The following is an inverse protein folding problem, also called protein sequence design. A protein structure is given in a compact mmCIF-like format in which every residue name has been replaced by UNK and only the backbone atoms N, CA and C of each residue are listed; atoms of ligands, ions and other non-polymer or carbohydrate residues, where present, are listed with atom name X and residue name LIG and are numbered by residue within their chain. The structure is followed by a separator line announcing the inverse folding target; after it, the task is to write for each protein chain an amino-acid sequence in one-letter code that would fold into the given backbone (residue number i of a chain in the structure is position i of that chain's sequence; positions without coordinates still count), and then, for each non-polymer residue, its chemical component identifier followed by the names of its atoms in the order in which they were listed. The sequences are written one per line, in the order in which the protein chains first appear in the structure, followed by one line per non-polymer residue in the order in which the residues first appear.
data_IF_458038603538
#
_entry.id   IF_458038603538
#
_cell.length_a   1.000
_cell.length_b   1.000
_cell.length_c   1.000
_cell.angle_alpha   90.00
_cell.angle_beta   90.00
_cell.angle_gamma   90.00
#
_symmetry.space_group_name_H-M   'P 1'
#
loop_
_entity.id
_entity.type
_entity.pdbx_description
1 polymer ?
#
# COMPACT_ATOMS: atom_id res chain seq x y z
N UNK A 1 -20.41 -10.28 -3.30
CA UNK A 1 -21.91 -10.45 -2.95
C UNK A 1 -22.63 -9.16 -4.14
N UNK A 2 -23.99 -9.09 -4.09
CA UNK A 2 -24.68 -8.68 -4.80
C UNK A 2 -25.02 -7.18 -4.46
N UNK A 3 -24.93 -6.20 -5.02
CA UNK A 3 -25.31 -4.77 -4.68
C UNK A 3 -26.53 -4.32 -4.24
N UNK A 4 -27.52 -6.01 -4.50
CA UNK A 4 -28.98 -5.27 -4.42
C UNK A 4 -29.21 -6.59 -3.58
N UNK A 5 -28.02 -7.14 -2.69
CA UNK A 5 -28.65 -7.59 -1.42
C UNK A 5 -29.05 -6.78 -0.12
N UNK A 6 -28.16 -5.04 -0.14
CA UNK A 6 -28.13 -4.14 0.58
C UNK A 6 -28.99 -3.19 0.38
N UNK A 7 -29.89 -2.97 0.53
CA UNK A 7 -31.31 -1.78 0.18
C UNK A 7 -31.27 -1.46 1.99
N UNK A 8 -30.76 -0.03 2.13
CA UNK A 8 -30.85 0.36 3.38
C UNK A 8 -29.79 -0.27 3.85
N UNK A 9 -28.55 -0.49 3.65
CA UNK A 9 -27.62 -1.25 4.47
C UNK A 9 -26.65 0.08 4.66
N UNK A 10 -25.82 0.37 5.85
CA UNK A 10 -24.70 1.41 6.18
C UNK A 10 -23.54 0.71 5.91
N UNK A 11 -23.05 1.65 5.03
CA UNK A 11 -21.69 1.10 4.45
C UNK A 11 -20.76 1.84 5.00
N UNK A 12 -19.59 1.24 5.22
CA UNK A 12 -17.85 2.20 5.64
C UNK A 12 -17.40 1.95 4.81
N UNK A 13 -16.74 3.02 4.23
CA UNK A 13 -15.49 2.91 3.15
C UNK A 13 -14.43 3.06 4.26
N UNK A 14 -13.40 2.51 4.15
CA UNK A 14 -12.09 2.90 5.23
C UNK A 14 -10.99 3.23 4.22
N UNK A 15 -10.21 4.06 4.85
CA UNK A 15 -9.04 4.31 4.33
C UNK A 15 -9.23 4.79 2.41
N UNK A 16 -10.29 5.88 2.37
CA UNK A 16 -10.03 6.15 0.70
C UNK A 16 -8.78 7.35 0.54
N UNK A 17 -7.58 6.16 -0.43
CA UNK A 17 -6.62 7.03 -1.17
C UNK A 17 -6.77 7.98 -1.96
N UNK A 18 -6.62 9.00 -2.14
CA UNK A 18 -6.43 10.04 -3.44
C UNK A 18 -5.61 9.61 -4.28
N UNK A 19 -4.50 8.55 -4.63
CA UNK A 19 -3.41 8.40 -5.00
C UNK A 19 -4.03 7.29 -6.63
N UNK A 20 -4.97 6.73 -6.01
CA UNK A 20 -5.69 5.94 -7.86
C UNK A 20 -6.85 6.58 -7.71
N UNK A 21 -6.77 7.67 -9.06
CA UNK A 21 -8.02 8.55 -9.26
C UNK A 21 -9.08 7.05 -9.58
N UNK A 22 -8.76 6.60 -10.27
CA UNK A 22 -10.12 5.06 -10.75
C UNK A 22 -10.62 4.70 -10.04
N UNK A 23 -10.02 3.85 -8.79
CA UNK A 23 -10.68 3.25 -7.37
C UNK A 23 -11.04 4.25 -6.44
N UNK A 24 -10.54 6.02 -6.77
CA UNK A 24 -11.93 6.40 -5.93
C UNK A 24 -12.92 7.03 -6.75
N UNK A 25 -13.14 7.29 -7.64
CA UNK A 25 -14.19 7.15 -9.07
C UNK A 25 -15.06 6.09 -8.61
N UNK A 26 -14.60 4.70 -8.64
CA UNK A 26 -15.49 3.65 -8.65
C UNK A 26 -15.86 3.78 -7.12
N UNK A 27 -15.37 3.82 -6.10
CA UNK A 27 -16.00 4.09 -4.82
C UNK A 27 -16.78 5.16 -4.99
N UNK A 28 -16.50 6.20 -4.79
CA UNK A 28 -18.26 7.45 -4.73
C UNK A 28 -19.18 6.87 -6.24
N UNK A 29 -18.44 6.24 -7.78
CA UNK A 29 -19.90 5.95 -7.85
C UNK A 29 -20.59 4.76 -7.49
N UNK A 30 -20.12 3.96 -6.79
CA UNK A 30 -20.80 2.58 -6.21
C UNK A 30 -21.77 3.34 -4.99
N UNK A 31 -20.81 4.13 -4.04
CA UNK A 31 -21.28 5.03 -2.99
C UNK A 31 -23.08 5.86 -3.06
N UNK A 32 -22.32 6.60 -4.77
CA UNK A 32 -23.83 7.44 -5.44
C UNK A 32 -24.78 6.41 -5.69
N UNK A 33 -24.79 4.70 -6.20
CA UNK A 33 -25.62 3.93 -6.56
C UNK A 33 -26.39 3.37 -5.20
N UNK A 34 -25.42 3.05 -4.54
CA UNK A 34 -25.98 2.28 -3.13
C UNK A 34 -27.31 3.42 -2.56
N UNK A 35 -26.92 5.32 -2.50
CA UNK A 35 -27.42 6.00 -2.08
C UNK A 35 -28.80 6.29 -2.57
N UNK A 36 -28.80 6.17 -3.72
CA UNK A 36 -29.76 5.86 -4.28
C UNK A 36 -30.97 4.49 -3.92
N UNK A 37 -30.62 3.38 -3.07
CA UNK A 37 -31.47 2.66 -2.96
C UNK A 37 -31.41 2.85 -1.88
N UNK A 38 -31.14 3.96 -0.83
CA UNK A 38 -31.20 4.39 1.06
C UNK A 38 -30.58 3.97 1.24
N UNK A 39 -29.16 3.24 0.88
CA UNK A 39 -27.91 2.93 1.33
C UNK A 39 -27.16 4.67 2.26
N UNK A 40 -26.88 3.89 3.69
CA UNK A 40 -26.08 5.24 3.74
C UNK A 40 -24.35 4.82 3.90
N UNK A 41 -23.94 6.15 3.72
CA UNK A 41 -22.29 5.93 3.34
C UNK A 41 -21.47 6.63 4.50
N UNK A 42 -20.64 5.84 5.35
CA UNK A 42 -19.70 6.85 5.59
C UNK A 42 -18.13 6.06 5.58
N UNK A 43 -17.45 7.81 5.17
CA UNK A 43 -16.45 7.97 4.78
C UNK A 43 -15.08 8.20 6.00
N UNK A 44 -14.05 7.43 5.83
CA UNK A 44 -13.06 7.59 7.03
C UNK A 44 -11.92 7.67 6.13
N UNK A 45 -10.58 8.15 6.66
CA UNK A 45 -9.55 8.74 6.28
C UNK A 45 -8.46 9.35 7.07
N UNK A 46 -7.46 8.65 7.81
CA UNK A 46 -6.49 8.90 8.24
C UNK A 46 -6.11 10.58 7.96
N UNK A 47 -6.01 11.04 6.57
CA UNK A 47 -5.67 12.13 5.99
C UNK A 47 -6.75 12.35 4.86
N UNK A 48 -7.74 13.59 5.14
CA UNK A 48 -8.36 13.82 4.53
C UNK A 48 -8.27 15.09 3.60
N UNK A 49 -7.58 15.03 2.80
CA UNK A 49 -7.13 16.35 1.78
C UNK A 49 -8.55 17.11 1.26
N UNK A 50 -8.16 18.50 1.28
CA UNK A 50 -9.39 19.15 1.21
C UNK A 50 -10.00 19.04 -0.59
N UNK A 51 -9.19 19.10 -1.29
CA UNK A 51 -9.31 18.04 -2.53
C UNK A 51 -10.51 16.96 -2.68
N UNK A 52 -10.11 16.08 -1.54
CA UNK A 52 -10.96 14.58 -1.98
C UNK A 52 -12.32 14.80 -1.25
N UNK A 53 -12.14 15.94 -0.03
CA UNK A 53 -13.59 16.68 0.85
C UNK A 53 -14.47 16.87 -0.25
N UNK A 54 -14.14 17.79 -1.17
CA UNK A 54 -14.67 18.53 -2.07
C UNK A 54 -15.42 17.45 -3.34
N UNK A 55 -14.40 16.68 -3.54
CA UNK A 55 -14.68 15.95 -4.58
C UNK A 55 -16.01 14.98 -3.98
N UNK A 56 -16.23 14.34 -2.92
CA UNK A 56 -16.86 13.64 -1.92
C UNK A 56 -18.05 14.12 -2.05
N UNK A 57 -18.25 15.79 -1.72
CA UNK A 57 -19.28 16.29 -1.61
C UNK A 57 -19.96 16.51 -3.09
N UNK A 58 -19.32 16.86 -4.02
CA UNK A 58 -19.59 17.06 -5.69
C UNK A 58 -20.50 15.97 -5.95
N UNK A 59 -20.13 14.66 -5.74
CA UNK A 59 -20.44 13.09 -5.99
C UNK A 59 -21.48 12.89 -5.14
N UNK A 60 -21.93 13.31 -4.14
CA UNK A 60 -22.85 12.61 -2.93
C UNK A 60 -23.62 13.72 -2.44
N UNK A 61 -23.38 14.81 -2.31
CA UNK A 61 -24.13 16.32 -1.82
C UNK A 61 -23.38 16.68 -0.65
N UNK A 62 -24.06 17.82 -0.14
CA UNK A 62 -23.96 18.28 1.31
C UNK A 62 -23.61 17.22 2.21
N UNK A 63 -22.66 16.60 3.04
CA UNK A 63 -22.59 15.70 3.69
C UNK A 63 -22.22 16.02 4.85
N UNK A 64 -22.46 15.70 6.14
CA UNK A 64 -21.60 16.01 7.25
C UNK A 64 -20.81 16.07 7.25
N UNK A 65 -19.09 16.74 7.83
CA UNK A 65 -18.27 16.39 7.84
C UNK A 65 -17.85 15.99 9.01
N UNK A 66 -16.72 15.48 9.98
CA UNK A 66 -16.18 14.97 11.05
C UNK A 66 -14.81 15.02 11.04
N UNK A 67 -14.22 16.45 11.61
CA UNK A 67 -12.47 16.62 11.82
C UNK A 67 -12.61 17.40 13.42
N UNK A 68 -10.95 16.87 13.95
CA UNK A 68 -10.63 17.07 15.24
C UNK A 68 -10.69 18.80 14.54
N UNK A 69 -11.10 18.79 16.00
CA UNK A 69 -11.14 21.17 15.96
C UNK A 69 -10.08 21.53 16.73
N UNK A 70 -9.11 21.91 16.58
CA UNK A 70 -8.14 22.54 16.72
C UNK A 70 -8.32 23.60 17.68
N UNK A 71 -9.13 24.01 17.81
CA UNK A 71 -9.82 24.69 19.61
C UNK A 71 -10.35 23.43 20.41
N UNK A 72 -10.64 22.40 20.30
CA UNK A 72 -10.74 21.79 21.62
C UNK A 72 -9.37 21.47 22.14
N UNK A 73 -9.13 21.31 22.98
CA UNK A 73 -7.86 20.89 23.97
C UNK A 73 -7.21 19.36 23.62
N UNK A 74 -8.18 18.55 23.56
CA UNK A 74 -7.70 16.99 23.33
C UNK A 74 -7.04 16.62 22.00
N UNK A 75 -7.70 17.35 21.18
CA UNK A 75 -7.87 17.64 19.35
C UNK A 75 -6.47 18.39 19.00
N UNK A 76 -6.33 19.56 19.54
CA UNK A 76 -5.08 20.30 19.88
C UNK A 76 -4.08 19.48 20.23
N UNK A 77 -4.04 18.75 21.35
CA UNK A 77 -2.75 18.22 22.00
C UNK A 77 -2.32 16.88 21.07
N UNK A 78 -2.74 16.52 20.00
CA UNK A 78 -3.20 15.51 18.99
C UNK A 78 -2.23 15.85 17.64
N UNK A 79 -3.30 17.33 17.56
CA UNK A 79 -2.54 17.66 16.43
C UNK A 79 -1.31 18.31 16.30
N UNK A 80 -0.97 19.33 17.21
CA UNK A 80 0.51 19.69 18.06
C UNK A 80 1.64 18.75 17.63
N UNK A 81 1.79 17.52 17.69
CA UNK A 81 2.66 16.76 18.04
C UNK A 81 3.43 16.75 16.87
N UNK A 82 4.51 16.97 16.75
CA UNK A 82 5.48 16.81 16.10
C UNK A 82 6.07 15.79 15.61
N UNK A 83 6.35 14.76 15.10
CA UNK A 83 6.27 13.61 14.86
C UNK A 83 7.72 12.87 13.83
N UNK A 84 7.85 13.93 12.82
CA UNK A 84 9.06 13.50 12.00
C UNK A 84 9.85 14.59 11.92
N UNK A 85 10.91 14.06 10.99
CA UNK A 85 12.22 15.17 10.77
C UNK A 85 12.30 14.36 9.30
N UNK A 86 11.74 15.15 8.53
CA UNK A 86 11.91 14.35 7.04
C UNK A 86 12.85 15.37 6.64
N UNK A 87 13.67 14.05 6.03
CA UNK A 87 15.23 14.68 4.89
C UNK A 87 14.62 14.07 3.04
N UNK A 88 14.46 14.43 2.76
CA UNK A 88 14.95 14.32 0.79
C UNK A 88 15.89 14.06 0.47
N UNK A 89 16.00 13.48 0.15
CA UNK A 89 17.51 12.82 -0.80
C UNK A 89 17.81 12.78 -1.86
N UNK A 90 18.04 13.05 -2.75
CA UNK A 90 18.69 13.37 -4.26
C UNK A 90 19.32 11.86 -4.21
N UNK A 91 18.76 10.93 -5.49
CA UNK A 91 19.32 9.48 -5.31
C UNK A 91 18.47 8.56 -4.85
N UNK A 92 18.54 7.45 -4.99
CA UNK A 92 17.69 5.80 -4.33
C UNK A 92 18.41 5.43 -3.31
N UNK A 93 17.97 4.54 -2.83
CA UNK A 93 18.03 3.42 -1.64
C UNK A 93 19.34 3.38 -1.41
N UNK A 94 20.04 2.73 -2.51
CA UNK A 94 21.34 1.94 -2.70
C UNK A 94 22.63 3.24 -2.90
N UNK A 95 22.30 4.47 -3.36
CA UNK A 95 23.58 5.24 -3.22
C UNK A 95 23.58 5.82 -2.04
N UNK A 96 22.64 5.45 -0.46
CA UNK A 96 22.85 6.05 0.96
C UNK A 96 23.02 4.76 1.98
N UNK A 97 23.52 3.20 0.92
CA UNK A 97 22.96 2.02 1.38
C UNK A 97 23.88 1.76 2.79
N UNK A 98 25.10 3.03 2.58
CA UNK A 98 25.90 2.55 3.67
C UNK A 98 25.75 3.13 5.29
N UNK A 99 25.11 4.44 4.54
CA UNK A 99 24.93 5.45 5.78
C UNK A 99 23.44 4.77 6.29
N UNK A 100 22.44 3.94 5.20
CA UNK A 100 21.32 3.36 6.40
C UNK A 100 21.87 2.32 7.05
N UNK A 101 22.69 1.47 6.44
CA UNK A 101 23.52 0.19 7.46
C UNK A 101 24.45 0.72 8.91
N UNK A 102 24.67 2.00 8.85
CA UNK A 102 25.34 2.70 9.95
C UNK A 102 24.13 3.00 10.89
N UNK A 103 23.03 3.85 9.75
CA UNK A 103 22.39 4.25 11.19
C UNK A 103 21.12 2.81 11.67
N UNK A 104 20.95 1.77 10.95
CA UNK A 104 20.24 0.79 11.60
C UNK A 104 21.23 -0.01 12.85
N UNK A 105 22.58 0.24 12.35
CA UNK A 105 23.09 -0.17 13.80
C UNK A 105 23.28 0.84 15.15
N UNK A 106 22.59 1.90 15.17
CA UNK A 106 22.30 2.65 16.40
C UNK A 106 21.27 2.76 16.67
N UNK A 107 20.00 2.36 15.65
CA UNK A 107 18.96 2.49 16.08
C UNK A 107 18.14 1.53 16.67
N UNK A 108 16.91 1.13 17.43
CA UNK A 108 16.44 -0.24 17.76
C UNK A 108 15.27 -0.89 16.83
N UNK A 109 15.00 -0.12 15.66
CA UNK A 109 14.20 -0.14 14.62
C UNK A 109 13.85 0.79 13.74
N UNK A 110 14.10 0.31 12.47
CA UNK A 110 14.02 1.05 11.27
C UNK A 110 13.18 0.07 10.52
N UNK A 111 12.65 1.44 9.93
CA UNK A 111 11.38 1.06 8.67
C UNK A 111 12.15 1.22 7.40
N UNK A 112 12.12 0.31 6.43
CA UNK A 112 12.42 0.53 4.78
C UNK A 112 11.33 0.18 4.30
N UNK A 113 11.01 1.38 3.30
CA UNK A 113 9.60 0.82 2.43
C UNK A 113 10.10 0.98 0.81
N UNK A 114 10.16 0.23 0.25
CA UNK A 114 10.81 0.02 -1.08
C UNK A 114 8.86 -0.22 -1.92
N UNK A 115 9.54 0.55 -3.38
CA UNK A 115 7.97 0.40 -4.36
C UNK A 115 7.44 -0.76 -5.11
N UNK A 116 9.14 -1.84 -4.89
CA UNK A 116 8.95 -3.05 -5.78
C UNK A 116 9.54 -4.10 -5.11
N UNK A 117 8.78 -5.39 -5.38
CA UNK A 117 9.14 -6.38 -4.49
C UNK A 117 10.70 -6.68 -4.93
N UNK A 118 11.12 -6.53 -6.32
CA UNK A 118 12.66 -7.02 -6.53
C UNK A 118 13.48 -5.99 -5.49
N UNK A 119 13.04 -4.86 -5.59
CA UNK A 119 13.97 -4.03 -4.70
C UNK A 119 13.98 -4.46 -3.04
N UNK A 120 12.89 -4.83 -2.79
CA UNK A 120 12.36 -4.78 -1.29
C UNK A 120 13.71 -6.41 -0.81
N UNK A 121 13.47 -7.17 -1.93
CA UNK A 121 14.47 -8.38 -1.70
C UNK A 121 16.14 -8.22 -1.89
N UNK A 122 16.38 -7.20 -2.44
CA UNK A 122 17.64 -6.61 -2.94
C UNK A 122 18.39 -5.98 -1.83
N UNK A 123 17.58 -4.50 -1.21
CA UNK A 123 17.76 -3.86 0.15
C UNK A 123 18.28 -4.92 1.22
N UNK A 124 17.53 -6.15 1.43
CA UNK A 124 17.32 -7.12 2.27
C UNK A 124 18.57 -7.84 2.33
N UNK A 125 18.82 -8.42 1.38
CA UNK A 125 20.14 -9.11 0.97
C UNK A 125 20.81 -8.18 1.44
N UNK A 126 21.15 -6.97 1.04
CA UNK A 126 22.60 -5.88 0.84
C UNK A 126 22.71 -5.74 2.64
N UNK A 127 21.60 -5.33 3.27
CA UNK A 127 21.74 -4.94 4.37
C UNK A 127 22.27 -6.41 5.65
N UNK A 128 21.28 -7.43 5.43
CA UNK A 128 21.64 -8.58 6.13
C UNK A 128 23.25 -9.29 6.11
N UNK A 129 24.07 -9.13 4.43
CA UNK A 129 25.20 -9.14 4.26
C UNK A 129 26.20 -8.29 5.03
N UNK A 130 25.61 -6.98 5.43
CA UNK A 130 26.78 -5.83 5.54
C UNK A 130 26.83 -5.56 7.60
N UNK A 131 25.71 -6.09 7.63
CA UNK A 131 25.28 -5.43 9.42
C UNK A 131 25.59 -7.36 9.84
N UNK A 132 26.79 -7.77 10.84
CA UNK A 132 27.31 -8.98 11.05
C UNK A 132 26.80 -8.70 12.63
N UNK A 133 26.51 -10.07 12.91
CA UNK A 133 25.57 -10.74 14.09
C UNK A 133 23.77 -10.28 14.09
N UNK A 134 23.63 -10.27 13.09
CA UNK A 134 21.80 -9.95 12.71
C UNK A 134 21.22 -11.43 13.02
N UNK A 135 20.49 -11.58 14.14
CA UNK A 135 19.76 -12.88 14.50
C UNK A 135 18.85 -13.11 13.07
N UNK A 136 17.75 -14.14 13.02
CA UNK A 136 16.99 -14.12 11.82
C UNK A 136 15.79 -13.18 12.03
N UNK A 137 15.40 -12.88 13.51
CA UNK A 137 14.54 -12.42 14.00
C UNK A 137 14.62 -10.87 14.14
N UNK A 138 15.67 -10.57 13.88
CA UNK A 138 16.25 -8.77 13.77
C UNK A 138 15.94 -7.72 12.40
N UNK A 139 16.23 -8.93 11.06
CA UNK A 139 16.14 -8.36 9.99
C UNK A 139 14.92 -8.50 9.08
N UNK A 140 13.06 -8.80 9.14
CA UNK A 140 12.38 -8.94 8.24
C UNK A 140 12.39 -8.21 7.19
N UNK A 141 12.13 -9.53 5.69
CA UNK A 141 11.54 -9.21 4.72
C UNK A 141 9.99 -9.11 4.41
N UNK A 142 9.02 -8.06 4.35
CA UNK A 142 7.81 -8.54 3.90
C UNK A 142 7.39 -8.11 2.95
N UNK A 143 6.41 -8.39 1.73
CA UNK A 143 6.10 -8.34 0.55
C UNK A 143 5.06 -9.25 -0.05
N UNK A 144 4.29 -8.98 -0.90
CA UNK A 144 3.09 -9.65 -1.74
C UNK A 144 3.49 -11.49 -1.84
N UNK A 145 4.79 -11.14 -2.72
CA UNK A 145 4.87 -12.83 -2.85
C UNK A 145 5.81 -13.38 -2.01
N UNK A 146 5.08 -14.02 -1.29
CA UNK A 146 5.41 -14.88 0.15
C UNK A 146 3.85 -15.77 0.07
N UNK A 147 4.29 -16.97 0.38
CA UNK A 147 2.95 -17.93 0.56
C UNK A 147 2.23 -17.22 1.72
N UNK A 148 1.00 -17.61 1.94
CA UNK A 148 -0.32 -17.11 2.91
C UNK A 148 0.48 -17.69 4.34
N UNK A 149 1.08 -18.89 4.68
CA UNK A 149 1.89 -19.23 5.11
C UNK A 149 2.87 -18.20 5.84
N UNK A 150 4.31 -18.12 4.94
CA UNK A 150 5.20 -17.86 5.72
C UNK A 150 4.77 -16.11 5.56
N UNK A 151 3.93 -15.83 5.05
CA UNK A 151 3.93 -14.04 4.91
C UNK A 151 2.99 -13.70 7.01
N UNK A 152 2.18 -14.96 7.12
CA UNK A 152 1.41 -15.04 8.42
C UNK A 152 2.52 -14.51 8.98
N UNK A 153 3.19 -16.14 9.25
CA UNK A 153 4.28 -15.63 10.10
C UNK A 153 5.04 -14.80 10.55
N UNK A 154 5.57 -14.41 9.17
CA UNK A 154 6.09 -12.93 9.27
C UNK A 154 5.36 -11.94 10.40
N UNK A 155 3.94 -12.04 9.75
CA UNK A 155 3.15 -10.77 10.53
C UNK A 155 3.20 -11.01 11.97
N UNK A 156 2.88 -12.47 12.50
CA UNK A 156 3.36 -12.95 13.71
C UNK A 156 3.94 -12.36 14.50
N UNK A 157 5.41 -12.14 13.97
CA UNK A 157 6.43 -12.27 14.43
C UNK A 157 7.07 -10.23 14.81
N UNK A 158 6.11 -9.81 13.81
CA UNK A 158 6.53 -7.90 13.18
C UNK A 158 5.42 -7.64 14.61
N UNK A 159 3.96 -8.16 15.07
CA UNK A 159 3.16 -7.49 15.90
C UNK A 159 3.25 -8.35 16.65
N UNK A 160 4.11 -9.15 17.50
CA UNK A 160 4.63 -9.81 18.46
C UNK A 160 4.59 -8.88 19.56
N UNK A 161 4.03 -8.76 21.02
CA UNK A 161 3.90 -8.37 22.07
C UNK A 161 5.57 -8.27 22.47
N UNK A 162 5.72 -9.83 22.83
CA UNK A 162 6.60 -10.34 23.99
C UNK A 162 7.97 -10.36 23.20
N UNK A 163 8.11 -10.36 21.89
CA UNK A 163 9.77 -10.46 21.24
C UNK A 163 9.93 -8.89 21.13
N UNK A 164 8.91 -7.99 20.79
CA UNK A 164 8.65 -6.73 20.42
C UNK A 164 9.25 -6.43 18.47
N UNK A 165 9.44 -4.70 18.49
CA UNK A 165 9.67 -4.75 16.69
C UNK A 165 10.88 -5.39 16.31
N UNK A 166 11.22 -5.72 14.90
CA UNK A 166 12.63 -6.28 14.85
C UNK A 166 12.79 -4.75 14.39
N UNK A 167 14.48 -5.24 14.48
CA UNK A 167 15.20 -3.83 14.54
C UNK A 167 15.17 -3.46 12.94
N UNK A 168 15.24 -4.04 12.32
CA UNK A 168 14.66 -3.87 10.75
C UNK A 168 14.06 -4.59 9.52
N UNK A 169 13.04 -3.41 9.42
CA UNK A 169 11.88 -4.56 8.76
C UNK A 169 12.06 -3.51 7.20
N UNK A 170 12.32 -4.33 5.81
CA UNK A 170 12.05 -4.17 4.72
C UNK A 170 11.00 -4.62 4.48
N UNK A 171 10.05 -3.53 3.14
CA UNK A 171 8.93 -3.75 3.28
C UNK A 171 8.39 -3.16 2.00
N UNK A 172 7.37 -3.91 1.29
CA UNK A 172 6.51 -2.98 0.08
C UNK A 172 5.40 -1.82 0.99
N UNK A 173 4.30 -1.37 0.31
CA UNK A 173 3.03 -1.27 0.35
C UNK A 173 2.37 -1.93 1.50
N UNK A 174 2.65 -3.83 1.34
CA UNK A 174 2.13 -4.51 2.88
C UNK A 174 1.93 -3.28 3.96
N UNK A 175 3.18 -2.43 4.42
CA UNK A 175 3.06 -1.85 5.90
C UNK A 175 1.97 -0.84 5.74
N UNK A 176 1.65 -0.56 4.60
CA UNK A 176 0.41 0.53 4.82
C UNK A 176 -1.06 -0.21 5.68
N UNK A 177 -1.10 -1.14 5.44
CA UNK A 177 -2.92 -1.30 5.72
C UNK A 177 -2.93 -2.13 6.84
N UNK A 178 -1.90 -3.08 7.46
CA UNK A 178 -2.08 -4.21 8.00
C UNK A 178 -1.28 -4.40 9.50
N UNK A 179 -0.33 -3.32 9.53
CA UNK A 179 0.51 -3.55 10.59
C UNK A 179 0.35 -2.34 11.63
N UNK A 180 0.09 -2.70 12.66
CA UNK A 180 -0.14 -2.05 14.16
C UNK A 180 1.75 -2.06 14.63
N UNK A 181 2.32 -0.66 14.25
CA UNK A 181 3.89 -1.36 14.36
C UNK A 181 4.06 0.40 14.97
N UNK A 182 5.35 0.70 15.55
CA UNK A 182 6.29 2.18 16.05
C UNK A 182 7.41 2.29 16.06
N UNK A 183 8.05 2.37 14.34
CA UNK A 183 9.31 2.15 14.52
C UNK A 183 9.80 3.43 14.99
N UNK A 184 11.27 3.39 14.94
CA UNK A 184 11.90 4.86 15.56
C UNK A 184 12.55 5.81 14.29
N UNK A 185 12.73 5.32 13.22
CA UNK A 185 12.98 6.04 12.02
C UNK A 185 12.76 5.47 10.54
N UNK A 186 12.67 5.96 9.68
CA UNK A 186 12.24 5.09 7.89
C UNK A 186 13.24 5.55 7.04
N UNK A 187 13.26 4.68 6.36
CA UNK A 187 14.18 5.21 4.44
C UNK A 187 12.93 4.77 3.56
N UNK A 188 12.33 5.68 2.87
CA UNK A 188 11.14 5.60 1.92
C UNK A 188 11.69 5.70 0.72
N UNK A 189 11.46 4.95 -0.69
CA UNK A 189 11.50 5.00 -2.07
C UNK A 189 10.60 6.36 -2.18
N UNK A 190 10.24 7.32 -3.23
CA UNK A 190 9.40 8.30 -3.37
C UNK A 190 8.24 7.70 -3.65
N UNK A 191 6.71 8.42 -2.87
CA UNK A 191 5.60 8.12 -3.26
C UNK A 191 4.56 9.27 -3.34
N UNK A 192 3.30 9.36 -3.67
CA UNK A 192 2.43 10.42 -3.27
C UNK A 192 2.45 10.49 -1.70
N UNK A 193 2.09 11.83 -1.29
CA UNK A 193 2.34 11.93 -0.31
C UNK A 193 1.07 11.27 0.71
N UNK A 194 -0.03 10.69 0.39
CA UNK A 194 -1.21 10.24 1.16
C UNK A 194 -0.39 8.65 1.53
N UNK A 195 0.61 8.05 0.31
CA UNK A 195 1.54 7.01 0.68
C UNK A 195 2.70 7.31 1.69
N UNK A 196 2.76 8.43 1.02
CA UNK A 196 3.76 8.37 2.65
C UNK A 196 3.33 8.87 3.77
N UNK A 197 2.90 9.94 3.88
CA UNK A 197 1.78 9.69 5.42
C UNK A 197 1.38 8.40 6.23
N UNK A 198 0.95 7.32 5.14
CA UNK A 198 0.27 6.57 5.78
C UNK A 198 1.41 5.47 6.28
N UNK A 199 2.94 5.30 5.60
CA UNK A 199 4.17 5.21 5.92
C UNK A 199 4.62 5.37 7.34
N UNK A 200 4.88 6.84 7.23
CA UNK A 200 5.37 7.80 8.61
C UNK A 200 4.15 7.41 9.52
N UNK A 201 3.11 6.95 9.55
CA UNK A 201 2.08 6.41 10.64
C UNK A 201 2.62 5.36 11.28
N UNK A 202 3.12 4.68 10.32
CA UNK A 202 4.39 3.67 11.12
C UNK A 202 5.51 3.58 12.05
N UNK A 203 6.03 5.24 11.85
CA UNK A 203 7.19 5.98 12.55
C UNK A 203 6.98 6.56 13.53
N UNK A 204 7.14 6.34 15.01
CA UNK A 204 6.60 7.10 16.14
C UNK A 204 5.75 7.55 15.68
N UNK A 205 4.46 6.73 15.75
CA UNK A 205 3.12 7.03 16.12
C UNK A 205 2.20 7.37 16.79
N UNK A 206 3.12 6.80 18.00
CA UNK A 206 2.92 7.33 19.60
C UNK A 206 2.90 8.54 19.82
N UNK A 207 4.39 9.02 19.05
CA UNK A 207 4.31 10.56 19.36
C UNK A 207 5.20 10.63 20.88
N UNK A 208 5.84 9.75 21.85
CA UNK A 208 6.16 9.24 22.73
C UNK A 208 7.48 9.57 22.85
N UNK A 209 8.45 9.61 21.92
CA UNK A 209 9.67 9.81 21.29
C UNK A 209 9.95 11.08 20.65
N UNK A 210 11.03 11.58 21.02
CA UNK A 210 11.66 12.80 20.06
C UNK A 210 11.50 12.43 18.45
N UNK A 211 11.04 13.71 17.77
CA UNK A 211 10.45 13.59 16.27
C UNK A 211 11.43 12.52 15.67
N UNK A 212 10.96 11.71 14.90
CA UNK A 212 11.80 10.50 14.19
C UNK A 212 12.50 11.08 12.92
N UNK A 213 13.42 10.41 12.72
CA UNK A 213 14.27 10.80 11.46
C UNK A 213 13.90 10.03 10.12
N UNK A 214 12.85 10.92 8.83
CA UNK A 214 12.57 9.97 8.12
C UNK A 214 13.02 10.49 6.94
N UNK A 215 13.70 9.58 6.26
CA UNK A 215 14.35 10.28 5.13
C UNK A 215 13.64 9.28 3.38
N UNK A 216 13.31 10.31 2.86
CA UNK A 216 12.37 10.28 1.06
C UNK A 216 13.42 10.35 0.24
N UNK A 217 13.50 9.41 -0.70
CA UNK A 217 14.40 9.43 -1.89
C UNK A 217 13.55 9.98 -3.08
N UNK A 218 14.50 10.33 -4.15
CA UNK A 218 13.69 11.18 -5.11
C UNK A 218 13.63 10.16 -5.62
N UNK A 219 14.69 9.35 -6.24
CA UNK A 219 14.65 7.97 -7.04
C UNK A 219 14.20 6.42 -6.65
N UNK A 220 13.29 5.49 -7.47
CA UNK A 220 13.33 4.33 -6.90
C UNK A 220 14.20 3.33 -7.62
N UNK A 221 14.34 2.57 -7.40
CA UNK A 221 15.36 1.24 -8.10
C UNK A 221 14.57 1.13 -9.19
N UNK A 222 13.53 0.74 -9.01
CA UNK A 222 12.48 -0.11 -10.46
C UNK A 222 12.41 1.14 -11.61
N UNK A 223 13.15 0.37 -12.43
CA UNK A 223 12.63 1.03 -14.06
C UNK A 223 10.88 1.95 -13.95
N UNK A 224 9.93 1.13 -13.78
CA UNK A 224 8.40 1.03 -14.02
C UNK A 224 7.76 1.90 -12.62
N UNK A 225 7.56 3.11 -12.99
CA UNK A 225 7.27 4.22 -11.65
C UNK A 225 5.77 3.75 -11.34
N UNK A 226 5.69 3.44 -9.76
CA UNK A 226 4.19 2.77 -9.69
C UNK A 226 3.42 3.46 -9.05
N UNK A 227 3.14 4.60 -9.39
CA UNK A 227 2.35 6.03 -8.54
C UNK A 227 2.09 7.09 -9.93
N UNK A 228 3.06 6.87 -10.66
CA UNK A 228 2.96 7.86 -11.81
C UNK A 228 3.45 7.23 -13.32
N UNK A 229 2.66 8.16 -14.49
CA UNK A 229 3.31 7.29 -15.64
C UNK A 229 4.36 8.12 -16.11
N UNK A 230 5.50 8.62 -15.66
CA UNK A 230 6.46 8.94 -15.85
C UNK A 230 7.50 7.65 -16.04
N UNK A 231 8.59 7.68 -17.27
CA UNK A 231 9.42 6.95 -17.54
C UNK A 231 10.69 7.17 -17.08
N UNK A 232 11.77 6.48 -16.56
CA UNK A 232 12.82 6.43 -16.19
C UNK A 232 12.37 7.26 -14.62
N UNK A 233 14.14 7.56 -13.82
CA UNK A 233 14.27 8.45 -12.58
C UNK A 233 13.89 9.64 -13.02
N UNK A 234 13.26 10.07 -13.86
CA UNK A 234 13.30 11.74 -13.78
C UNK A 234 11.64 11.94 -14.03
N UNK A 235 10.85 12.96 -12.76
CA UNK A 235 9.27 12.83 -13.11
C UNK A 235 9.20 14.13 -13.39
N UNK A 236 8.35 14.31 -14.33
CA UNK A 236 7.44 15.57 -14.79
C UNK A 236 7.26 16.18 -14.01
N UNK A 237 7.01 18.11 -14.56
CA UNK A 237 6.79 18.57 -13.45
C UNK A 237 5.18 18.80 -12.93
N UNK A 238 4.03 18.25 -13.46
CA UNK A 238 3.24 17.84 -13.23
C UNK A 238 2.73 16.54 -12.86
N UNK A 239 3.68 15.82 -12.45
CA UNK A 239 4.03 14.71 -11.53
C UNK A 239 3.52 14.62 -10.01
N UNK A 240 2.54 13.79 -9.61
CA UNK A 240 1.97 14.19 -7.61
C UNK A 240 2.96 13.43 -7.12
N UNK A 241 4.23 12.94 -7.80
CA UNK A 241 5.35 12.19 -6.53
C UNK A 241 5.92 12.99 -6.83
N UNK A 242 6.70 14.06 -7.65
CA UNK A 242 7.41 15.01 -7.88
C UNK A 242 7.58 16.29 -6.45
N UNK A 243 5.73 16.54 -7.20
CA UNK A 243 4.76 17.70 -6.51
C UNK A 243 5.34 17.60 -4.74
N UNK A 244 4.79 15.96 -4.25
CA UNK A 244 4.85 15.92 -3.11
C UNK A 244 6.71 15.59 -2.64
N UNK A 245 7.39 15.61 -3.17
CA UNK A 245 8.73 15.67 -3.14
C UNK A 245 9.20 17.03 -2.67
N UNK A 246 9.04 18.08 -4.04
CA UNK A 246 9.11 19.56 -3.61
C UNK A 246 8.82 20.16 -2.27
N UNK A 247 7.22 19.94 -2.37
CA UNK A 247 6.89 20.35 -0.84
C UNK A 247 7.38 19.71 0.47
N UNK A 248 7.74 18.51 0.47
CA UNK A 248 7.95 17.81 1.50
C UNK A 248 9.55 18.52 1.65
N UNK A 249 10.63 18.46 0.40
CA UNK A 249 11.99 19.26 0.40
C UNK A 249 11.67 20.84 1.25
N UNK A 250 10.87 21.59 1.04
CA UNK A 250 10.67 23.13 1.09
C UNK A 250 9.88 22.84 2.46
N UNK A 251 9.54 22.04 3.17
CA UNK A 251 8.55 22.03 4.56
C UNK A 251 9.69 22.27 5.60
N UNK A 252 8.81 23.09 6.67
CA UNK A 252 9.82 23.52 7.85
C UNK A 252 9.67 22.14 8.83
N UNK A 253 10.86 21.62 8.83
CA UNK A 253 11.01 20.84 10.28
C UNK A 253 11.01 20.97 11.44
N UNK A 254 10.15 20.24 12.76
CA UNK A 254 9.68 18.82 12.38
C UNK A 254 8.23 19.23 12.04
N UNK A 255 7.70 17.91 11.83
CA UNK A 255 6.56 18.18 11.23
C UNK A 255 5.48 17.12 12.22
N UNK A 256 4.23 17.53 12.20
CA UNK A 256 2.98 16.71 13.02
C UNK A 256 1.40 16.23 11.92
N UNK A 257 1.28 16.03 12.38
CA UNK A 257 -0.17 15.58 11.60
C UNK A 257 -0.81 16.59 10.47
N UNK A 258 -0.78 17.99 11.30
CA UNK A 258 -1.52 19.07 10.96
C UNK A 258 -0.40 19.67 9.45
N UNK A 259 0.86 19.49 9.40
CA UNK A 259 1.56 20.19 8.72
C UNK A 259 1.55 18.98 7.41
N UNK A 260 1.58 17.64 7.59
CA UNK A 260 1.66 16.88 6.42
C UNK A 260 -0.01 16.61 5.61
N UNK A 261 -0.99 17.07 6.11
CA UNK A 261 -2.54 17.82 5.73
C UNK A 261 -2.48 18.85 5.05
N UNK A 262 -1.88 19.93 5.49
CA UNK A 262 -1.64 21.16 4.34
C UNK A 262 -0.39 21.03 3.56
N UNK A 263 0.57 19.80 3.53
CA UNK A 263 1.40 19.49 2.74
C UNK A 263 0.50 18.82 1.23
N UNK A 264 -0.51 17.85 2.00
CA UNK A 264 -1.10 17.19 0.95
C UNK A 264 -1.96 18.57 -0.14
N UNK A 265 -2.80 18.88 0.84
CA UNK A 265 -3.75 20.08 0.18
C UNK A 265 -2.89 20.96 -0.72
N UNK A 266 -1.70 21.28 -0.81
CA UNK A 266 -0.63 22.25 -1.74
C UNK A 266 -0.49 21.11 -2.81
N UNK A 267 -0.03 19.55 -2.20
CA UNK A 267 0.13 18.75 -3.64
C UNK A 267 -0.91 18.83 -4.32
N UNK A 268 -2.24 18.47 -4.00
CA UNK A 268 -3.68 18.14 -4.77
C UNK A 268 -4.22 19.49 -4.94
N UNK A 269 -3.75 20.95 -4.72
CA UNK A 269 -4.30 21.92 -4.88
C UNK A 269 -4.88 22.36 -6.36
N UNK A 270 -4.44 21.25 -7.15
CA UNK A 270 -5.25 21.57 -8.45
C UNK A 270 -6.11 20.36 -8.63
N UNK A 271 -6.47 19.18 -7.95
CA UNK A 271 -7.01 18.33 -7.84
C UNK A 271 -6.62 17.27 -9.19
N UNK A 272 -7.18 16.08 -9.66
CA UNK A 272 -7.14 15.38 -10.76
C UNK A 272 -6.97 15.95 -12.04
N UNK A 273 -5.44 15.59 -12.98
CA UNK A 273 -5.33 16.75 -13.83
C UNK A 273 -5.02 15.27 -15.02
N UNK A 274 -5.36 16.09 -16.24
CA UNK A 274 -4.92 15.04 -17.78
C UNK A 274 -5.79 13.88 -17.39
N UNK A 275 -4.72 12.41 -17.29
CA UNK A 275 -4.53 11.48 -17.31
C UNK A 275 -5.48 11.12 -16.10
N UNK A 276 -5.17 11.30 -14.93
CA UNK A 276 -5.75 10.91 -13.57
C UNK A 276 -7.01 11.59 -13.66
N UNK A 277 -7.43 12.88 -14.14
CA UNK A 277 -9.09 13.52 -14.41
C UNK A 277 -9.83 11.92 -14.73
N UNK A 278 -9.63 11.69 -16.59
CA UNK A 278 -9.92 10.98 -17.13
C UNK A 278 -10.06 9.37 -16.40
N UNK A 279 -9.25 9.05 -15.92
CA UNK A 279 -9.45 7.56 -14.92
C UNK A 279 -10.60 7.99 -13.77
N UNK A 280 -10.76 8.41 -12.84
CA UNK A 280 -11.53 9.18 -11.92
C UNK A 280 -12.74 9.78 -13.01
N UNK A 281 -12.66 10.12 -14.07
CA UNK A 281 -14.44 9.79 -14.30
C UNK A 281 -14.88 8.64 -15.02
N UNK A 282 -13.65 8.32 -15.69
CA UNK A 282 -14.00 6.53 -16.00
C UNK A 282 -14.30 5.84 -14.79
N UNK A 283 -14.10 5.71 -14.01
CA UNK A 283 -14.28 5.14 -12.70
C UNK A 283 -15.86 5.48 -12.05
N UNK A 284 -15.94 6.70 -11.96
CA UNK A 284 -16.78 7.28 -11.72
C UNK A 284 -18.47 7.01 -12.44
N UNK A 285 -18.32 6.84 -13.53
CA UNK A 285 -19.36 6.53 -14.66
C UNK A 285 -19.06 5.26 -15.58
N UNK A 286 -18.55 4.71 -14.77
CA UNK A 286 -18.17 2.71 -15.11
C UNK A 286 -19.48 2.52 -15.70
N UNK A 287 -19.85 2.12 -16.97
CA UNK A 287 -20.83 1.71 -17.32
C UNK A 287 -21.63 0.23 -16.50
N UNK A 288 -21.11 -0.44 -15.78
CA UNK A 288 -21.88 -1.25 -15.07
C UNK A 288 -22.14 -0.95 -13.55
N UNK A 289 -21.62 0.41 -13.06
CA UNK A 289 -22.34 1.15 -11.80
C UNK A 289 -23.42 1.61 -12.54
N UNK A 290 -23.37 2.52 -13.52
CA UNK A 290 -24.37 3.92 -14.19
C UNK A 290 -25.72 3.01 -14.91
N UNK A 291 -25.20 1.64 -15.77
CA UNK A 291 -26.37 1.13 -16.13
C UNK A 291 -26.60 0.20 -15.23
N UNK A 292 -26.27 0.02 -13.94
CA UNK A 292 -27.01 -1.38 -13.58
C UNK A 292 -28.16 -1.88 -13.16
N UNK A 293 -29.06 -0.79 -13.10
CA UNK A 293 -30.53 -0.89 -12.71
C UNK A 293 -31.11 -1.73 -14.23
N UNK A 294 -30.37 -1.17 -15.25
CA UNK A 294 -30.85 -1.84 -16.40
C UNK A 294 -30.27 -2.96 -16.99
N UNK A 295 -29.08 -3.30 -16.57
CA UNK A 295 -28.36 -4.71 -16.33
C UNK A 295 -28.65 -5.74 -15.81
N UNK A 296 -29.99 -5.35 -14.80
CA UNK A 296 -30.20 -6.07 -13.48
C UNK A 296 -31.38 -7.47 -13.96
N UNK A 297 -30.39 -8.77 -14.14
CA UNK A 297 -31.54 -9.93 -14.78
C UNK A 297 -31.64 -10.71 -13.03
N UNK A 298 -33.05 -10.89 -13.26
CA UNK A 298 -33.47 -12.10 -12.26
C UNK A 298 -32.33 -13.43 -12.26
N UNK A 299 -32.07 -13.97 -11.78
CA UNK A 299 -31.29 -14.94 -11.24
C UNK A 299 -29.69 -15.06 -11.71
N UNK A 300 -29.60 -14.26 -11.99
CA UNK A 300 -27.77 -14.00 -12.94
C UNK A 300 -26.80 -13.27 -11.60
N UNK A 301 -26.12 -14.07 -11.07
CA UNK A 301 -24.65 -13.81 -9.88
C UNK A 301 -23.49 -13.71 -11.01
N UNK A 302 -22.90 -12.31 -10.67
CA UNK A 302 -22.29 -12.07 -11.78
C UNK A 302 -20.73 -11.56 -10.68
N UNK A 303 -19.32 -11.99 -10.44
CA UNK A 303 -18.49 -11.71 -9.62
C UNK A 303 -18.13 -10.38 -10.32
N UNK A 304 -18.85 -9.64 -10.45
CA UNK A 304 -18.77 -8.19 -11.09
C UNK A 304 -17.72 -6.91 -10.65
N UNK A 305 -17.25 -7.65 -9.08
CA UNK A 305 -16.46 -6.71 -8.24
C UNK A 305 -15.11 -7.25 -8.51
N UNK A 306 -14.72 -8.62 -8.78
CA UNK A 306 -13.25 -9.19 -9.06
C UNK A 306 -13.77 -9.29 -11.07
N UNK A 307 -14.17 -8.86 -11.45
CA UNK A 307 -14.09 -8.83 -12.55
C UNK A 307 -13.98 -7.49 -13.24
N UNK A 308 -13.79 -6.54 -12.57
CA UNK A 308 -13.73 -4.94 -12.55
C UNK A 308 -12.24 -4.96 -12.17
N UNK A 309 -11.57 -5.21 -10.88
CA UNK A 309 -10.37 -5.36 -10.44
C UNK A 309 -9.62 -6.01 -10.74
N UNK A 310 -10.01 -7.89 -11.55
CA UNK A 310 -9.16 -8.56 -12.07
C UNK A 310 -8.70 -7.92 -13.47
N UNK A 311 -9.75 -7.33 -14.17
CA UNK A 311 -9.44 -6.30 -15.55
C UNK A 311 -8.11 -5.67 -15.63
N UNK A 312 -7.92 -4.87 -14.17
CA UNK A 312 -7.05 -3.84 -13.91
C UNK A 312 -5.88 -3.92 -13.50
N UNK A 313 -5.61 -5.09 -12.78
CA UNK A 313 -3.96 -5.84 -12.66
C UNK A 313 -4.56 -7.28 -12.05
N UNK A 314 -5.36 -8.04 -12.17
CA UNK A 314 -5.58 -9.77 -11.79
C UNK A 314 -4.70 -10.29 -10.90
N UNK A 315 -4.44 -10.82 -10.12
CA UNK A 315 -3.76 -11.83 -9.51
C UNK A 315 -4.35 -13.18 -9.23
N UNK A 316 -3.20 -13.88 -9.54
CA UNK A 316 -3.23 -15.42 -9.72
C UNK A 316 -2.46 -15.64 -8.97
N UNK A 317 -3.00 -17.49 -8.20
CA UNK A 317 -2.12 -18.02 -7.85
C UNK A 317 -0.98 -18.82 -7.98
N UNK A 318 0.50 -19.08 -7.79
CA UNK A 318 0.93 -20.30 -8.15
C UNK A 318 1.43 -20.99 -6.95
N UNK A 319 1.58 -22.26 -7.15
CA UNK A 319 2.84 -23.32 -6.39
C UNK A 319 4.16 -23.29 -6.86
N UNK A 320 5.24 -22.46 -5.94
CA UNK A 320 6.52 -22.80 -5.83
C UNK A 320 6.96 -24.25 -6.64
N UNK A 321 7.43 -24.26 -7.32
CA UNK A 321 7.84 -26.13 -7.26
C UNK A 321 8.75 -26.62 -6.05
N UNK A 322 9.26 -26.07 -5.16
CA UNK A 322 10.00 -26.41 -4.05
C UNK A 322 9.05 -27.17 -3.20
N UNK A 323 7.82 -26.62 -3.47
CA UNK A 323 6.54 -26.80 -2.00
C UNK A 323 5.75 -27.79 -2.81
N UNK A 324 5.97 -28.33 -4.18
CA UNK A 324 4.72 -29.54 -4.40
C UNK A 324 5.20 -30.73 -3.83
N UNK A 325 5.84 -31.29 -3.41
CA UNK A 325 5.76 -32.37 -2.41
C UNK A 325 5.18 -32.14 -0.80
N UNK A 326 5.12 -30.91 -0.21
CA UNK A 326 4.58 -30.69 0.74
C UNK A 326 3.07 -29.96 -0.18
N UNK A 327 2.29 -29.71 -0.80
CA UNK A 327 0.81 -29.27 -1.35
C UNK A 327 0.38 -30.87 -1.07
N UNK A 328 1.33 -31.42 -1.94
CA UNK A 328 0.83 -32.91 -2.66
C UNK A 328 0.15 -33.45 -1.02
N UNK A 329 1.12 -33.48 -0.43
CA UNK A 329 0.77 -34.15 0.86
C UNK A 329 -0.51 -33.84 1.79
N UNK A 330 -0.43 -32.55 1.82
CA UNK A 330 -1.27 -31.86 2.86
C UNK A 330 -2.62 -32.49 2.04
N UNK A 331 -2.77 -32.22 0.83
CA UNK A 331 -4.06 -32.57 -0.17
C UNK A 331 -4.39 -34.17 0.15
N UNK A 332 -3.25 -35.10 0.32
CA UNK A 332 -3.49 -36.22 0.27
C UNK A 332 -4.13 -36.74 2.03
N UNK A 333 -3.64 -36.06 2.45
CA UNK A 333 -4.38 -35.82 4.39
C UNK A 333 -5.85 -35.13 4.49
N UNK A 334 -6.14 -34.48 3.33
CA UNK A 334 -7.26 -33.65 3.10
C UNK A 334 -7.16 -32.16 3.43
N UNK A 335 -6.13 -31.97 4.02
CA UNK A 335 -5.97 -30.72 4.35
C UNK A 335 -5.99 -29.73 3.74
N UNK A 336 -6.88 -29.35 2.85
CA UNK A 336 -7.10 -28.18 1.66
C UNK A 336 -6.78 -26.93 2.01
N UNK A 337 -7.18 -26.41 3.15
CA UNK A 337 -6.52 -24.92 3.59
C UNK A 337 -5.06 -24.70 3.56
N UNK A 338 -4.71 -25.99 4.48
CA UNK A 338 -3.32 -25.99 4.58
C UNK A 338 -2.27 -26.48 3.22
N UNK A 339 -2.57 -26.90 2.48
CA UNK A 339 -2.46 -26.62 1.12
C UNK A 339 -2.57 -25.19 0.19
N UNK A 340 -3.62 -24.44 -0.11
CA UNK A 340 -3.87 -23.32 -0.50
C UNK A 340 -2.76 -22.76 -0.30
N UNK A 341 -2.12 -22.53 1.51
CA UNK A 341 -1.66 -21.26 1.95
C UNK A 341 -0.50 -21.40 1.61
N UNK A 342 -0.04 -22.51 0.82
CA UNK A 342 1.37 -22.30 0.08
C UNK A 342 1.58 -22.14 -1.61
N UNK A 343 0.04 -21.59 -1.78
CA UNK A 343 0.32 -20.55 -2.84
C UNK A 343 1.05 -19.04 -2.62
N UNK A 344 1.38 -19.11 -3.62
CA UNK A 344 2.22 -17.22 -4.16
C UNK A 344 1.32 -16.36 -5.14
N UNK A 345 0.76 -15.38 -4.61
CA UNK A 345 -0.26 -14.52 -5.33
C UNK A 345 1.02 -13.75 -6.17
N UNK A 346 0.73 -13.56 -7.91
CA UNK A 346 1.36 -12.69 -8.45
C UNK A 346 0.44 -12.03 -9.39
N UNK A 347 1.19 -10.80 -9.38
CA UNK A 347 -0.02 -9.96 -11.20
C UNK A 347 0.33 -10.44 -12.07
N UNK A 348 -0.63 -10.38 -12.74
CA UNK A 348 -1.10 -10.78 -14.12
C UNK A 348 -0.18 -10.17 -15.12
N UNK A 349 0.63 -8.93 -14.85
CA UNK A 349 1.30 -8.48 -15.91
C UNK A 349 3.08 -8.91 -16.04
N UNK A 350 2.67 -9.83 -14.95
CA UNK A 350 3.97 -10.70 -14.77
C UNK A 350 3.87 -11.85 -15.67
N UNK A 351 2.55 -12.68 -16.41
CA UNK A 351 2.95 -13.39 -17.18
C UNK A 351 3.58 -13.40 -18.27
N UNK A 352 3.70 -12.11 -19.15
CA UNK A 352 4.06 -12.25 -20.46
C UNK A 352 5.23 -12.79 -20.67
N UNK A 353 6.34 -12.21 -19.52
CA UNK A 353 7.57 -12.77 -19.37
C UNK A 353 7.64 -14.22 -18.78
N UNK A 354 6.87 -15.02 -17.43
CA UNK A 354 7.11 -16.02 -16.83
C UNK A 354 6.46 -16.71 -17.54
N UNK A 355 5.60 -17.01 -18.67
CA UNK A 355 4.70 -18.18 -19.31
C UNK A 355 5.94 -19.27 -19.76
N UNK A 356 7.01 -18.85 -20.01
CA UNK A 356 8.06 -20.08 -19.73
C UNK A 356 8.69 -20.71 -18.34
N UNK A 357 8.08 -20.09 -17.31
CA UNK A 357 8.64 -20.74 -15.92
C UNK A 357 7.30 -21.27 -15.68
N UNK A 358 6.36 -20.71 -16.05
CA UNK A 358 5.06 -21.34 -15.07
C UNK A 358 4.44 -22.23 -15.93
N UNK A 359 4.35 -23.75 -15.33
CA UNK A 359 3.17 -24.82 -16.21
C UNK A 359 1.84 -24.52 -15.52
N UNK A 360 0.85 -24.46 -16.67
CA UNK A 360 -0.20 -23.95 -16.53
C UNK A 360 -0.87 -25.11 -16.99
N UNK A 361 -0.61 -26.63 -16.87
CA UNK A 361 -1.21 -27.56 -17.34
C UNK A 361 -2.34 -27.94 -16.62
N UNK A 362 -1.75 -27.98 -15.02
CA UNK A 362 -2.59 -28.50 -13.89
C UNK A 362 -2.63 -26.99 -13.00
N UNK A 363 -3.86 -27.62 -11.96
CA UNK A 363 -4.33 -26.50 -11.44
C UNK A 363 -3.92 -27.36 -9.89
N UNK A 364 -3.41 -26.04 -9.01
CA UNK A 364 -2.77 -24.72 -9.10
C UNK A 364 -1.44 -24.92 -10.23
N UNK A 365 -1.37 -23.63 -10.83
CA UNK A 365 -0.52 -23.45 -11.68
C UNK A 365 0.72 -23.48 -10.76
N UNK A 366 1.85 -24.53 -11.69
CA UNK A 366 3.62 -24.55 -10.94
C UNK A 366 4.39 -23.50 -11.29
N UNK A 367 4.88 -23.06 -10.34
CA UNK A 367 5.98 -21.38 -10.83
C UNK A 367 8.27 -22.46 -10.83
N UNK A 368 8.02 -22.56 -11.90
CA UNK A 368 9.45 -23.04 -11.62
C UNK A 368 10.80 -22.11 -11.74
N UNK A 369 10.40 -21.40 -10.58
CA UNK A 369 11.19 -20.36 -9.89
C UNK A 369 11.35 -20.84 -8.31
N UNK A 370 12.84 -19.92 -7.77
CA UNK A 370 13.72 -20.31 -6.48
C UNK A 370 12.51 -19.08 -5.74
N UNK A 371 12.40 -20.49 -4.41
CA UNK A 371 11.18 -19.50 -3.32
C UNK A 371 11.62 -20.06 -2.07
N UNK A 372 12.21 -19.05 -1.30
CA UNK A 372 12.26 -19.29 -0.30
C UNK A 372 11.41 -18.62 1.04
N UNK A 373 11.50 -19.48 2.26
CA UNK A 373 10.72 -18.43 3.16
C UNK A 373 11.35 -17.10 4.11
N UNK A 374 12.45 -16.92 3.52
CA UNK A 374 13.48 -15.59 3.80
C UNK A 374 13.31 -14.49 2.66
N UNK A 375 13.42 -14.94 1.57
CA UNK A 375 13.41 -13.91 0.55
C UNK A 375 12.06 -13.96 -0.45
N UNK A 376 10.84 -15.42 -0.18
CA UNK A 376 10.23 -15.11 -1.22
C UNK A 376 10.41 -15.83 -2.61
N UNK A 377 8.91 -15.44 -3.44
CA UNK A 377 9.13 -15.75 -4.68
C UNK A 377 10.18 -15.01 -5.58
N UNK A 378 11.12 -15.58 -5.94
CA UNK A 378 12.09 -14.65 -7.05
C UNK A 378 11.56 -14.67 -8.26
N UNK A 379 11.69 -13.85 -9.20
CA UNK A 379 11.62 -13.60 -10.14
C UNK A 379 12.49 -13.13 -11.20
N UNK A 380 14.23 -13.43 -11.14
CA UNK A 380 15.27 -13.46 -12.22
C UNK A 380 16.04 -14.36 -11.43
#
# INVERSE_FOLDING_TARGET
AMLVEFPNACFIFDEIHTYDPRVVGLTLGSAKLLSRWGGCSLFLSATLPEFLSQLIREVMGDIPFIEPDPNQKEDKEILDRKRHWITVKDGNIFDYLEEIVESCSKSSSTLIVCNHVGTAQKVYLEIKRRIKNLKPEDIILLHSRFTYEDRNYKESIITSEDRGLPRILVATQVVEVSLDVDFEQGYMEPAPIDALVQRMGRINRVAKRPPANVVVFTEQIGTFNLYCNCRGVEHQQDCIVKRTLDELNDAENPLGEEDLIKIADRVYEDGYRGEDRRKFEEGLNHPDIINFEERLIAGACQNWVEEIIEKTDGIFEVLPVSLLEEFEKKRKEGLWIGANNLLVPIRTRSLGWLKSKIDMSEDPWIAHLNYSSDIGLEME
#
